data_IF_760181427573
#
_entry.id   IF_760181427573
#
_cell.length_a   1.000
_cell.length_b   1.000
_cell.length_c   1.000
_cell.angle_alpha   90.00
_cell.angle_beta   90.00
_cell.angle_gamma   90.00
#
_symmetry.space_group_name_H-M   'P 1'
#
loop_
_entity.id
_entity.type
_entity.pdbx_description
1 polymer ?
#
# COMPACT_ATOMS: atom_id res chain seq x y z
N UNK A 1 -15.04 16.36 -3.79
CA UNK A 1 -14.10 16.09 -2.56
C UNK A 1 -13.06 15.38 -3.15
N UNK A 2 -11.68 15.77 -2.55
CA UNK A 2 -10.51 15.33 -3.09
C UNK A 2 -9.27 15.87 -2.86
N UNK A 3 -8.19 16.30 -3.27
CA UNK A 3 -7.42 17.09 -2.40
C UNK A 3 -7.34 18.35 -3.56
N UNK A 4 -7.20 19.20 -1.89
CA UNK A 4 -7.14 20.78 -2.82
C UNK A 4 -6.27 21.74 -3.32
N UNK A 5 -6.08 22.21 -4.33
CA UNK A 5 -4.90 22.71 -4.82
C UNK A 5 -5.73 24.19 -5.84
N UNK A 6 -4.65 25.20 -6.20
CA UNK A 6 -4.96 26.49 -6.15
C UNK A 6 -4.13 26.85 -7.62
N UNK A 7 -4.63 27.29 -8.58
CA UNK A 7 -3.71 27.40 -9.84
C UNK A 7 -5.27 28.85 -10.64
N UNK A 8 -3.51 29.99 -11.04
CA UNK A 8 -4.80 31.20 -11.42
C UNK A 8 -5.88 31.47 -10.70
N UNK A 9 -5.76 31.63 -9.37
CA UNK A 9 -6.96 31.71 -8.34
C UNK A 9 -7.98 31.04 -8.47
N UNK A 10 -8.43 29.92 -9.47
CA UNK A 10 -9.23 28.88 -9.01
C UNK A 10 -8.98 27.30 -7.97
N UNK A 11 -9.92 27.35 -6.85
CA UNK A 11 -9.79 26.60 -5.93
C UNK A 11 -9.97 24.99 -6.55
N UNK A 12 -9.68 23.96 -6.96
CA UNK A 12 -9.47 22.51 -7.77
C UNK A 12 -9.48 21.33 -6.98
N UNK A 13 -10.20 19.97 -6.97
CA UNK A 13 -9.40 18.92 -6.70
C UNK A 13 -8.79 18.55 -7.63
N UNK A 14 -7.49 17.87 -7.01
CA UNK A 14 -6.04 17.59 -8.07
C UNK A 14 -6.21 16.05 -8.30
N UNK A 15 -5.98 15.55 -9.90
CA UNK A 15 -6.20 14.58 -10.25
C UNK A 15 -4.60 13.95 -9.69
N UNK A 16 -3.30 14.39 -9.13
CA UNK A 16 -2.87 13.15 -8.93
C UNK A 16 -2.82 12.48 -7.33
N UNK A 17 -4.02 12.15 -7.34
CA UNK A 17 -4.55 11.66 -5.97
C UNK A 17 -5.95 11.14 -6.44
N UNK A 18 -6.88 11.37 -6.13
CA UNK A 18 -7.91 10.88 -6.88
C UNK A 18 -9.08 12.09 -6.39
N UNK A 19 -10.26 11.76 -6.66
CA UNK A 19 -11.41 13.05 -6.55
C UNK A 19 -12.49 11.97 -6.23
N UNK A 20 -13.68 12.32 -6.03
CA UNK A 20 -15.01 12.26 -5.87
C UNK A 20 -15.72 13.62 -6.44
N UNK A 21 -16.89 12.95 -7.79
CA UNK A 21 -17.65 14.24 -7.83
C UNK A 21 -19.12 13.22 -7.48
N UNK A 22 -20.09 14.15 -7.48
CA UNK A 22 -21.82 13.59 -6.88
C UNK A 22 -22.00 13.69 -8.51
N UNK A 23 -23.03 12.43 -8.99
CA UNK A 23 -23.88 12.37 -9.79
C UNK A 23 -24.24 13.87 -10.50
N UNK A 24 -24.50 14.75 -9.84
CA UNK A 24 -25.10 16.35 -9.70
C UNK A 24 -24.41 16.90 -10.76
N UNK A 25 -23.20 17.10 -9.71
CA UNK A 25 -22.09 17.68 -10.61
C UNK A 25 -21.55 17.22 -11.78
N UNK A 26 -21.47 16.13 -12.02
CA UNK A 26 -21.26 15.45 -13.38
C UNK A 26 -22.47 15.71 -14.46
N UNK A 27 -23.71 15.68 -14.26
CA UNK A 27 -24.09 15.83 -15.18
C UNK A 27 -24.51 17.64 -15.29
N UNK A 28 -23.88 18.25 -14.53
CA UNK A 28 -23.95 19.77 -14.75
C UNK A 28 -23.17 20.16 -15.88
N UNK A 29 -21.88 18.98 -15.69
CA UNK A 29 -20.81 19.28 -16.77
C UNK A 29 -21.17 18.40 -18.00
N UNK A 30 -21.98 17.12 -18.19
CA UNK A 30 -22.19 16.88 -18.96
C UNK A 30 -23.34 17.83 -19.98
N UNK A 31 -24.37 18.35 -19.31
CA UNK A 31 -25.03 18.99 -19.97
C UNK A 31 -25.01 20.64 -20.22
N UNK A 32 -23.47 21.07 -20.13
CA UNK A 32 -22.79 22.08 -20.89
C UNK A 32 -22.12 21.94 -21.57
N UNK A 33 -21.53 20.44 -21.73
CA UNK A 33 -20.77 20.22 -22.97
C UNK A 33 -21.56 19.08 -23.59
N UNK A 34 -22.18 18.97 -24.01
CA UNK A 34 -23.39 18.09 -24.47
C UNK A 34 -23.00 18.18 -25.88
N UNK A 35 -21.88 18.67 -26.54
CA UNK A 35 -21.51 18.88 -28.32
C UNK A 35 -20.15 18.89 -28.51
N UNK A 36 -19.49 18.76 -29.60
CA UNK A 36 -18.05 18.74 -29.88
C UNK A 36 -17.75 20.04 -29.92
N UNK A 37 -18.76 20.61 -30.57
CA UNK A 37 -18.12 22.25 -30.75
C UNK A 37 -18.52 23.14 -29.14
N UNK A 38 -19.21 22.98 -28.29
CA UNK A 38 -19.23 23.68 -27.06
C UNK A 38 -17.78 22.45 -26.08
N UNK A 39 -17.90 21.86 -26.69
CA UNK A 39 -15.73 21.19 -25.89
C UNK A 39 -15.06 21.57 -26.62
N UNK A 40 -14.89 21.73 -27.67
CA UNK A 40 -14.00 22.63 -28.56
C UNK A 40 -13.44 24.00 -27.93
N UNK A 41 -14.57 24.87 -28.08
CA UNK A 41 -14.52 26.30 -27.59
C UNK A 41 -14.05 26.47 -26.17
N UNK A 42 -14.16 25.74 -25.37
CA UNK A 42 -13.28 25.24 -24.08
C UNK A 42 -12.13 25.37 -23.83
N UNK A 43 -11.13 24.61 -24.71
CA UNK A 43 -10.17 24.01 -24.61
C UNK A 43 -8.53 24.40 -24.97
N UNK A 44 -8.64 25.52 -24.65
CA UNK A 44 -7.49 26.58 -24.38
C UNK A 44 -6.67 25.96 -23.84
N UNK A 45 -6.79 25.29 -23.04
CA UNK A 45 -5.28 24.54 -22.03
C UNK A 45 -5.36 23.05 -21.60
N UNK A 46 -5.18 22.41 -22.75
CA UNK A 46 -4.79 20.88 -22.74
C UNK A 46 -4.33 20.16 -21.60
N UNK A 47 -3.18 20.88 -20.95
CA UNK A 47 -1.88 20.50 -20.43
C UNK A 47 -2.20 20.49 -19.03
N UNK A 48 -3.74 20.36 -18.18
CA UNK A 48 -3.90 20.36 -17.12
C UNK A 48 -5.96 20.34 -16.34
N UNK A 49 -5.64 18.98 -17.37
CA UNK A 49 -7.20 18.32 -17.17
C UNK A 49 -8.01 18.72 -15.76
N UNK A 50 -7.41 18.53 -14.63
CA UNK A 50 -8.13 18.38 -13.04
C UNK A 50 -8.06 20.08 -12.70
N UNK A 51 -7.17 21.03 -12.92
CA UNK A 51 -7.89 22.34 -12.88
C UNK A 51 -8.63 23.00 -13.54
N UNK A 52 -9.11 22.53 -15.19
CA UNK A 52 -9.83 22.41 -16.28
C UNK A 52 -11.04 21.75 -15.96
N UNK A 53 -11.22 21.03 -15.23
CA UNK A 53 -12.42 20.62 -14.64
C UNK A 53 -13.12 21.29 -13.46
N UNK A 54 -12.01 21.34 -12.61
CA UNK A 54 -12.60 22.52 -11.88
C UNK A 54 -12.75 24.18 -12.19
N UNK A 55 -12.03 24.53 -12.87
CA UNK A 55 -12.70 25.70 -13.35
C UNK A 55 -13.97 25.60 -13.99
N UNK A 56 -14.53 24.89 -14.57
CA UNK A 56 -15.73 24.64 -15.21
C UNK A 56 -16.59 24.03 -14.50
N UNK A 57 -16.87 23.58 -13.45
CA UNK A 57 -17.47 23.33 -11.93
C UNK A 57 -17.71 23.94 -11.54
N UNK A 58 -16.37 25.60 -11.35
CA UNK A 58 -16.89 26.57 -10.24
C UNK A 58 -17.62 27.47 -11.23
N UNK A 59 -17.47 28.10 -12.93
CA UNK A 59 -18.56 28.21 -13.63
C UNK A 59 -19.85 27.77 -13.47
N UNK A 60 -20.38 26.34 -13.26
CA UNK A 60 -21.53 26.13 -12.58
C UNK A 60 -21.75 25.75 -11.02
N UNK A 61 -21.18 27.22 -10.43
CA UNK A 61 -21.64 26.65 -9.33
C UNK A 61 -21.35 25.88 -8.41
N UNK A 62 -20.27 24.54 -8.58
CA UNK A 62 -19.93 23.89 -7.74
C UNK A 62 -18.17 23.85 -7.28
N UNK A 63 -18.10 24.07 -6.72
CA UNK A 63 -16.65 24.57 -5.79
C UNK A 63 -16.17 23.45 -5.13
N UNK A 64 -14.81 23.44 -5.22
CA UNK A 64 -13.86 22.47 -4.26
C UNK A 64 -14.76 22.50 -2.54
N UNK A 65 -14.13 21.27 -1.60
CA UNK A 65 -14.27 21.29 0.01
C UNK A 65 -12.83 21.26 0.17
N UNK A 66 -13.07 21.75 1.53
CA UNK A 66 -12.03 20.58 2.45
C UNK A 66 -12.34 19.25 3.07
N UNK A 67 -11.74 18.64 2.04
CA UNK A 67 -11.93 17.17 2.59
C UNK A 67 -11.32 16.49 3.20
N UNK A 68 -10.11 17.34 4.23
CA UNK A 68 -9.46 16.63 5.47
C UNK A 68 -10.68 16.09 6.37
N UNK A 69 -10.77 15.52 7.51
CA UNK A 69 -11.01 14.79 8.53
C UNK A 69 -11.38 15.96 9.69
N UNK A 70 -11.92 15.43 10.62
CA UNK A 70 -12.42 16.81 11.70
C UNK A 70 -10.67 17.23 12.24
N UNK A 71 -9.80 16.57 12.29
CA UNK A 71 -9.00 16.93 12.76
C UNK A 71 -7.30 17.70 11.63
N UNK A 72 -8.53 17.73 10.20
CA UNK A 72 -7.17 18.07 9.65
C UNK A 72 -6.50 17.50 9.24
N UNK A 73 -6.72 16.19 8.94
CA UNK A 73 -5.89 15.35 8.20
C UNK A 73 -6.49 14.95 7.52
N UNK A 74 -5.29 14.59 6.26
CA UNK A 74 -5.39 14.66 4.95
C UNK A 74 -6.18 12.94 5.08
N UNK A 75 -7.03 12.79 3.97
CA UNK A 75 -8.18 11.66 3.34
C UNK A 75 -7.46 11.17 1.75
N UNK A 76 -7.01 12.37 0.77
CA UNK A 76 -6.78 12.01 -0.26
C UNK A 76 -5.07 12.13 -0.75
N UNK A 77 -4.18 10.61 -0.78
CA UNK A 77 -2.95 10.96 -0.16
C UNK A 77 -1.99 10.83 -1.87
N UNK A 78 -1.62 11.79 -1.79
CA UNK A 78 -0.53 12.22 -3.22
C UNK A 78 0.94 10.83 -3.47
N UNK A 79 0.76 10.12 -2.26
CA UNK A 79 1.72 9.09 -1.56
C UNK A 79 1.45 7.95 -1.54
N UNK A 80 2.29 6.77 -1.61
CA UNK A 80 2.04 5.50 -1.24
C UNK A 80 1.85 5.48 0.42
N UNK A 81 1.30 4.42 1.13
CA UNK A 81 1.24 4.41 2.69
C UNK A 81 2.65 4.21 3.21
N UNK A 82 3.42 3.67 2.40
CA UNK A 82 5.34 3.27 2.87
C UNK A 82 5.67 4.92 2.94
N UNK A 83 5.68 5.58 1.80
CA UNK A 83 6.67 6.29 1.87
C UNK A 83 6.13 8.24 3.15
N UNK A 84 4.69 8.00 3.17
CA UNK A 84 3.70 8.59 4.22
C UNK A 84 4.22 8.07 5.63
N UNK A 85 4.42 6.75 6.06
CA UNK A 85 4.21 6.37 7.44
C UNK A 85 5.76 5.77 7.74
N UNK A 86 6.59 5.44 6.94
CA UNK A 86 8.08 5.24 7.18
C UNK A 86 8.58 6.56 7.23
N UNK A 87 9.66 6.60 7.98
CA UNK A 87 10.84 7.74 8.72
C UNK A 87 11.89 7.71 7.56
N UNK A 88 12.07 9.38 7.22
CA UNK A 88 12.54 9.74 6.06
C UNK A 88 12.36 9.82 4.74
N UNK A 89 11.11 10.13 4.66
CA UNK A 89 10.87 10.66 2.78
C UNK A 89 10.16 11.92 3.03
N UNK A 90 10.52 12.49 3.90
CA UNK A 90 10.41 14.22 4.12
C UNK A 90 10.83 15.05 2.90
N UNK A 91 11.61 14.55 2.00
CA UNK A 91 12.40 15.17 1.22
C UNK A 91 11.87 15.33 -0.20
N UNK A 92 11.03 13.89 -0.52
CA UNK A 92 9.74 13.88 -1.10
C UNK A 92 9.09 14.88 -1.46
N UNK A 93 7.94 15.05 0.02
CA UNK A 93 7.04 15.77 -0.14
C UNK A 93 7.36 17.37 -0.33
N UNK A 94 8.87 18.30 0.22
CA UNK A 94 8.73 19.40 -0.19
C UNK A 94 8.18 19.78 -1.75
N UNK A 95 8.93 18.82 -2.88
CA UNK A 95 8.42 19.32 -3.99
C UNK A 95 7.49 18.97 -4.92
N UNK A 96 6.37 18.66 -3.97
CA UNK A 96 4.90 18.56 -4.41
C UNK A 96 3.98 20.03 -3.61
N UNK A 97 4.57 20.28 -2.82
CA UNK A 97 3.85 21.83 -2.09
C UNK A 97 3.31 22.54 -2.99
N UNK A 98 4.30 22.96 -4.29
CA UNK A 98 4.09 24.10 -5.09
C UNK A 98 2.76 24.89 -5.39
N UNK A 99 1.79 23.77 -5.45
CA UNK A 99 0.30 23.90 -5.99
C UNK A 99 -0.39 23.47 -5.01
N UNK A 100 -0.40 22.50 -4.05
CA UNK A 100 -1.19 22.18 -2.22
C UNK A 100 -1.46 23.21 -1.75
N UNK A 101 -2.85 23.51 -1.29
CA UNK A 101 -3.04 24.15 -0.18
C UNK A 101 -2.66 23.65 0.99
N UNK A 102 -2.66 22.55 1.46
CA UNK A 102 -2.16 21.79 2.68
C UNK A 102 -1.37 21.04 2.58
N UNK A 103 0.13 21.30 3.22
CA UNK A 103 1.38 20.29 2.94
C UNK A 103 1.30 18.97 3.85
N UNK A 104 1.75 18.15 3.34
CA UNK A 104 1.90 16.26 3.36
C UNK A 104 2.28 16.29 5.12
N UNK A 105 2.29 16.15 6.17
CA UNK A 105 2.59 15.63 7.43
C UNK A 105 2.87 14.35 6.99
N UNK A 106 3.92 13.91 7.27
CA UNK A 106 3.99 12.60 7.56
C UNK A 106 4.03 11.59 9.12
N UNK A 107 3.69 10.41 9.09
CA UNK A 107 3.53 9.57 10.12
C UNK A 107 2.15 9.91 10.38
N UNK A 108 1.76 8.91 11.39
CA UNK A 108 0.02 9.01 11.90
C UNK A 108 -0.49 9.83 11.92
N UNK A 109 0.19 11.46 12.17
CA UNK A 109 -0.85 12.68 12.52
C UNK A 109 -1.11 13.22 11.31
N UNK A 110 -0.56 12.77 9.96
CA UNK A 110 -0.98 13.46 8.83
C UNK A 110 -2.42 12.23 8.14
N UNK A 111 -2.42 11.49 8.72
CA UNK A 111 -3.72 10.25 8.33
C UNK A 111 -4.71 10.24 9.02
N UNK A 112 -5.78 10.60 8.08
CA UNK A 112 -7.24 10.34 8.67
C UNK A 112 -7.21 8.95 8.81
N UNK A 113 -8.26 8.05 9.47
CA UNK A 113 -8.46 6.39 9.70
C UNK A 113 -9.91 6.46 8.35
N UNK A 114 -10.28 7.48 8.33
CA UNK A 114 -11.21 7.79 6.83
C UNK A 114 -10.79 7.86 5.85
N UNK A 115 -8.92 7.72 5.57
CA UNK A 115 -8.25 7.90 4.33
C UNK A 115 -9.53 7.29 3.25
N UNK A 116 -9.42 8.03 2.01
CA UNK A 116 -10.32 7.28 0.54
C UNK A 116 -8.96 6.51 -0.64
N UNK A 117 -8.00 7.17 -0.75
CA UNK A 117 -7.16 7.46 -1.84
C UNK A 117 -6.03 7.16 -1.45
N UNK A 118 -4.66 6.49 -2.17
CA UNK A 118 -3.50 6.50 -2.36
C UNK A 118 -2.69 6.37 -3.27
N UNK A 119 -2.19 7.61 -4.11
CA UNK A 119 -1.51 7.60 -5.80
C UNK A 119 0.10 7.04 -5.33
N UNK A 120 0.13 6.17 -6.62
CA UNK A 120 1.29 5.26 -7.16
C UNK A 120 1.61 4.23 -5.95
N UNK A 121 0.42 3.32 -5.57
CA UNK A 121 0.62 1.95 -5.16
C UNK A 121 0.34 1.00 -6.39
N UNK A 122 1.64 0.00 -6.08
CA UNK A 122 1.90 -1.13 -6.97
C UNK A 122 0.41 -1.87 -7.18
N UNK A 123 0.49 -2.52 -8.26
CA UNK A 123 -0.94 -3.91 -8.31
C UNK A 123 -0.90 -4.92 -7.32
N UNK A 124 0.66 -5.26 -7.12
CA UNK A 124 0.75 -6.21 -6.12
C UNK A 124 0.04 -6.00 -4.62
N UNK A 125 0.16 -4.37 -4.36
CA UNK A 125 -0.37 -4.36 -3.03
C UNK A 125 -1.47 -4.18 -3.11
N UNK A 126 -2.30 -3.93 -3.98
CA UNK A 126 -3.85 -3.57 -3.91
C UNK A 126 -4.64 -4.98 -3.25
N UNK A 127 -4.11 -6.23 -4.05
CA UNK A 127 -4.51 -7.41 -3.56
C UNK A 127 -3.81 -7.77 -2.25
N UNK A 128 -3.07 -7.26 -1.88
CA UNK A 128 -2.16 -6.58 -0.42
C UNK A 128 -2.93 -6.44 0.15
N UNK A 129 -3.71 -4.80 0.30
CA UNK A 129 -4.32 -4.20 1.09
C UNK A 129 -5.80 -4.74 1.14
N UNK A 130 -6.32 -5.47 0.06
CA UNK A 130 -8.17 -5.89 0.21
C UNK A 130 -7.69 -7.00 1.43
N UNK A 131 -6.81 -8.41 0.62
CA UNK A 131 -6.09 -8.77 1.92
C UNK A 131 -6.47 -8.95 3.68
N UNK A 132 -5.60 -7.32 3.47
CA UNK A 132 -5.14 -7.06 5.24
C UNK A 132 -6.40 -6.43 5.50
N UNK A 133 -7.56 -5.93 4.87
CA UNK A 133 -8.78 -4.94 5.19
C UNK A 133 -9.57 -5.87 5.34
N UNK A 134 -10.04 -6.57 4.42
CA UNK A 134 -11.01 -7.17 4.33
C UNK A 134 -10.88 -8.88 4.73
N UNK A 135 -10.16 -9.52 4.47
CA UNK A 135 -9.77 -10.95 4.88
C UNK A 135 -9.01 -11.43 6.21
N UNK A 136 -8.35 -10.52 6.62
CA UNK A 136 -7.91 -10.52 7.85
C UNK A 136 -8.52 -10.37 9.03
N UNK A 137 -8.61 -11.32 10.07
CA UNK A 137 -9.10 -10.88 10.98
C UNK A 137 -8.12 -10.77 12.34
N UNK A 138 -8.31 -9.49 12.48
CA UNK A 138 -7.22 -8.84 13.51
C UNK A 138 -7.52 -8.97 14.63
N UNK A 139 -7.57 -9.48 15.84
CA UNK A 139 -7.89 -10.47 16.99
C UNK A 139 -7.32 -9.34 18.41
N UNK A 140 -8.47 -8.71 18.82
CA UNK A 140 -8.60 -7.57 19.52
C UNK A 140 -8.59 -8.54 21.14
N UNK A 141 -8.65 -9.21 21.11
CA UNK A 141 -8.96 -9.93 22.24
C UNK A 141 -7.77 -9.80 23.46
N UNK A 142 -7.27 -10.47 25.08
CA UNK A 142 -6.47 -10.88 25.92
C UNK A 142 -6.22 -12.16 25.24
N UNK A 143 -5.30 -12.27 24.58
CA UNK A 143 -4.73 -13.67 24.02
C UNK A 143 -4.59 -14.91 24.62
N UNK A 144 -5.78 -15.89 23.85
CA UNK A 144 -5.69 -17.51 24.14
C UNK A 144 -4.79 -17.80 22.93
N UNK A 145 -4.47 -17.75 22.33
CA UNK A 145 -3.98 -18.52 21.04
C UNK A 145 -2.35 -18.76 21.56
N UNK A 146 -1.65 -18.18 22.28
CA UNK A 146 0.03 -18.07 22.21
C UNK A 146 -0.07 -19.48 23.37
N UNK A 147 -1.00 -19.72 24.60
CA UNK A 147 -1.09 -20.14 25.54
C UNK A 147 -1.12 -21.55 25.41
N UNK A 148 -1.66 -22.02 24.47
CA UNK A 148 -1.86 -23.40 23.80
C UNK A 148 -1.21 -23.99 23.14
N UNK A 149 -0.52 -24.97 23.70
CA UNK A 149 0.50 -25.74 23.10
C UNK A 149 0.32 -26.54 22.27
N UNK A 150 1.14 -26.44 20.99
CA UNK A 150 0.51 -27.21 19.92
C UNK A 150 0.61 -28.83 20.15
N UNK A 151 -0.49 -29.37 19.75
CA UNK A 151 -1.03 -30.66 20.19
C UNK A 151 0.25 -31.61 19.62
N UNK A 152 1.26 -30.96 18.72
CA UNK A 152 2.20 -31.47 18.49
C UNK A 152 3.58 -31.31 19.55
N UNK A 153 3.29 -31.60 20.68
CA UNK A 153 4.47 -31.79 21.72
C UNK A 153 5.94 -32.13 21.38
N UNK A 154 6.65 -31.48 20.71
CA UNK A 154 8.65 -32.51 20.49
C UNK A 154 8.96 -31.83 22.15
N UNK A 155 9.66 -32.71 22.30
CA UNK A 155 10.37 -32.37 23.11
C UNK A 155 11.59 -31.49 22.97
N UNK A 156 12.08 -30.51 23.14
CA UNK A 156 13.64 -29.30 22.70
C UNK A 156 14.55 -30.36 22.87
N UNK A 157 15.18 -31.22 23.06
CA UNK A 157 15.66 -32.60 23.38
C UNK A 157 15.77 -33.31 22.16
N UNK A 158 14.37 -33.40 21.34
CA UNK A 158 14.10 -34.20 20.51
C UNK A 158 14.38 -33.36 19.22
N UNK A 159 13.96 -31.94 19.17
CA UNK A 159 14.34 -31.33 17.76
C UNK A 159 15.57 -31.46 17.56
N UNK A 160 16.93 -31.43 17.72
CA UNK A 160 18.59 -31.37 17.43
C UNK A 160 18.34 -32.37 16.52
N UNK A 161 18.11 -33.94 17.90
CA UNK A 161 18.17 -35.11 17.33
C UNK A 161 17.55 -35.62 15.91
N UNK A 162 15.97 -35.04 15.72
CA UNK A 162 15.55 -35.21 15.09
C UNK A 162 16.15 -34.86 13.62
N UNK A 163 16.59 -33.02 13.49
CA UNK A 163 17.63 -32.65 12.66
C UNK A 163 18.65 -33.33 12.17
N UNK A 164 19.51 -33.95 13.05
CA UNK A 164 20.80 -34.55 12.93
C UNK A 164 20.45 -36.65 11.91
N UNK A 165 19.27 -36.73 12.45
CA UNK A 165 19.09 -37.72 11.70
C UNK A 165 18.70 -38.11 10.67
N UNK A 166 17.30 -36.28 10.44
CA UNK A 166 17.35 -35.76 8.60
C UNK A 166 18.32 -35.66 7.77
N UNK A 167 19.64 -35.13 9.04
CA UNK A 167 20.74 -34.76 7.56
C UNK A 167 21.84 -36.19 7.37
N UNK A 168 21.80 -37.03 8.56
CA UNK A 168 22.75 -37.79 8.58
C UNK A 168 22.19 -39.02 8.42
N UNK A 169 21.24 -39.20 8.50
CA UNK A 169 20.34 -40.68 7.84
C UNK A 169 19.32 -41.10 9.14
N UNK A 170 18.31 -41.84 9.46
CA UNK A 170 17.55 -42.51 10.56
C UNK A 170 18.17 -43.27 11.50
N UNK A 171 19.01 -44.11 11.34
CA UNK A 171 19.96 -44.81 12.18
C UNK A 171 21.09 -44.34 13.09
N UNK A 172 21.53 -42.63 12.70
CA UNK A 172 22.50 -42.23 13.42
C UNK A 172 22.93 -42.08 14.53
N UNK A 173 24.03 -42.00 15.22
CA UNK A 173 24.13 -42.72 16.66
C UNK A 173 23.96 -41.02 16.84
N UNK A 174 22.90 -40.06 17.59
CA UNK A 174 22.93 -39.08 18.09
C UNK A 174 23.94 -38.74 19.19
N UNK A 175 24.06 -39.47 19.64
CA UNK A 175 24.90 -39.61 20.85
C UNK A 175 26.68 -39.17 20.44
N UNK A 176 26.68 -39.30 19.44
CA UNK A 176 28.44 -39.02 19.15
C UNK A 176 28.57 -37.69 18.39
N UNK A 177 27.36 -36.84 18.19
CA UNK A 177 27.36 -35.67 17.72
C UNK A 177 28.17 -34.53 18.64
N UNK A 178 29.34 -33.88 18.63
CA UNK A 178 29.78 -33.06 19.34
C UNK A 178 28.94 -31.63 18.80
N UNK A 179 28.91 -30.69 19.29
CA UNK A 179 28.24 -29.26 19.11
C UNK A 179 29.52 -28.96 17.68
N UNK A 180 30.38 -28.57 17.65
CA UNK A 180 31.34 -28.83 16.10
C UNK A 180 29.99 -29.52 15.14
N UNK A 181 30.03 -30.63 15.45
CA UNK A 181 29.74 -31.17 14.42
C UNK A 181 27.96 -31.07 13.76
N UNK A 182 27.60 -30.69 14.73
CA UNK A 182 26.31 -30.35 14.73
C UNK A 182 26.17 -28.84 14.04
N UNK A 183 26.87 -28.20 14.56
CA UNK A 183 26.72 -26.53 13.38
C UNK A 183 27.53 -27.16 12.48
N UNK A 184 28.33 -27.28 11.71
CA UNK A 184 28.87 -28.21 10.19
C UNK A 184 27.82 -28.57 9.49
N UNK A 185 26.26 -29.52 10.36
CA UNK A 185 25.51 -29.90 10.00
C UNK A 185 24.22 -28.76 9.21
N UNK A 186 24.49 -27.27 9.36
CA UNK A 186 23.97 -26.37 9.06
C UNK A 186 24.41 -26.04 7.52
N UNK A 187 25.84 -26.02 7.13
CA UNK A 187 26.43 -25.77 6.37
C UNK A 187 26.21 -26.58 5.23
N UNK A 188 25.38 -27.53 5.28
CA UNK A 188 25.08 -28.45 4.29
C UNK A 188 23.36 -27.83 3.57
N UNK A 189 23.50 -26.63 4.40
CA UNK A 189 21.84 -26.50 4.18
C UNK A 189 21.94 -24.94 3.31
N UNK A 190 21.28 -25.06 1.92
CA UNK A 190 21.60 -23.34 1.52
C UNK A 190 21.26 -22.10 2.22
N UNK A 191 22.00 -21.15 2.16
CA UNK A 191 22.22 -20.27 2.99
C UNK A 191 20.62 -19.32 2.02
N UNK A 192 20.28 -18.21 3.16
CA UNK A 192 18.93 -18.14 3.06
C UNK A 192 18.56 -17.26 1.44
N UNK A 193 19.75 -16.56 0.97
CA UNK A 193 19.84 -16.24 0.01
C UNK A 193 19.77 -17.26 -1.28
N UNK A 194 20.63 -18.60 -1.32
CA UNK A 194 20.15 -19.74 -2.20
C UNK A 194 19.52 -20.28 -2.20
N UNK A 195 18.54 -20.72 -1.16
CA UNK A 195 17.21 -21.02 -0.53
C UNK A 195 16.46 -20.28 -1.42
N UNK A 196 16.18 -19.00 -1.07
CA UNK A 196 14.85 -17.92 -1.99
C UNK A 196 15.11 -18.21 -3.71
N UNK A 197 16.51 -18.32 -3.94
CA UNK A 197 17.02 -18.52 -5.49
C UNK A 197 15.91 -19.81 -5.82
N UNK A 198 16.04 -21.13 -5.26
CA UNK A 198 15.60 -22.14 -5.46
C UNK A 198 13.90 -22.27 -5.47
N UNK A 199 13.48 -21.27 -4.62
CA UNK A 199 12.11 -21.47 -4.50
C UNK A 199 11.71 -20.42 -5.55
N UNK A 200 12.41 -19.62 -5.90
CA UNK A 200 11.81 -18.90 -7.26
C UNK A 200 11.87 -19.59 -8.36
N UNK A 201 12.96 -20.18 -8.42
CA UNK A 201 12.65 -21.14 -9.42
C UNK A 201 11.63 -21.94 -9.82
N UNK A 202 11.35 -23.12 -8.74
CA UNK A 202 10.69 -23.83 -8.62
C UNK A 202 9.15 -22.94 -8.80
N UNK A 203 8.87 -21.91 -8.38
CA UNK A 203 7.64 -21.37 -8.98
C UNK A 203 7.58 -20.97 -9.81
N UNK A 204 8.31 -20.04 -10.80
CA UNK A 204 8.51 -20.13 -11.91
C UNK A 204 8.79 -21.08 -12.73
N UNK A 205 8.81 -22.27 -12.66
CA UNK A 205 8.91 -23.84 -13.48
C UNK A 205 7.62 -23.72 -13.18
N UNK A 206 6.79 -24.09 -12.08
CA UNK A 206 5.41 -24.33 -12.10
C UNK A 206 4.23 -23.52 -12.56
N UNK A 207 4.89 -22.09 -12.90
CA UNK A 207 3.87 -21.18 -13.58
C UNK A 207 4.13 -21.41 -15.19
N UNK A 208 5.36 -21.88 -15.64
CA UNK A 208 5.30 -22.40 -17.56
C UNK A 208 4.76 -23.79 -17.53
N UNK A 209 4.48 -24.62 -16.58
CA UNK A 209 3.71 -25.89 -16.93
C UNK A 209 1.88 -25.67 -16.65
N UNK A 210 1.45 -25.00 -16.32
CA UNK A 210 0.09 -24.48 -16.69
C UNK A 210 -0.50 -23.67 -18.11
#
# INVERSE_FOLDING_TARGET
>A
MGRNAVFWGTLYNTGKTAFVLSRGAMELIYNKYNSSFACKQSSTYRNNEDYLLGKYLAELGVTAEDSRDERGRERFHVFTPEHLLAPGYNWIFQKYFSRSLNPTIQGKPGFSPTSVSFHGVQQDYIFLYDFLLYHVKVFNYNGGFGNNRSRVYKPSDNVWKAFVRESLGPDYNVSKVSALDYYKLWDLWDPPEEFVRKLREQFLNKTRRS
#
